data_IF_518325359835
#
_entry.id   IF_518325359835
#
_cell.length_a   1.000
_cell.length_b   1.000
_cell.length_c   1.000
_cell.angle_alpha   90.00
_cell.angle_beta   90.00
_cell.angle_gamma   90.00
#
_symmetry.space_group_name_H-M   'P 1'
#
loop_
_entity.id
_entity.type
_entity.pdbx_description
1 polymer ?
#
# COMPACT_ATOMS: atom_id res chain seq x y z
N UNK A 1 16.56 34.83 25.05
CA UNK A 1 15.56 33.69 24.83
C UNK A 1 14.47 33.70 24.04
N UNK A 2 14.38 33.09 23.32
CA UNK A 2 13.27 33.04 21.77
C UNK A 2 13.19 31.62 21.98
N UNK A 3 11.96 30.77 21.80
CA UNK A 3 11.82 29.50 21.28
C UNK A 3 10.78 29.50 20.08
N UNK A 4 11.81 29.40 18.93
CA UNK A 4 11.25 28.85 17.62
C UNK A 4 9.99 27.59 17.48
N UNK A 5 8.64 28.17 17.70
CA UNK A 5 7.70 27.60 16.92
C UNK A 5 7.43 27.52 15.59
N UNK A 6 8.22 26.30 15.28
CA UNK A 6 7.95 25.75 14.14
C UNK A 6 8.31 24.46 13.62
N UNK A 7 6.87 23.46 13.49
CA UNK A 7 7.05 22.34 12.88
C UNK A 7 5.70 21.25 13.55
N UNK A 8 4.87 22.15 13.70
CA UNK A 8 3.29 21.23 14.41
C UNK A 8 2.39 20.93 12.72
N UNK A 9 2.58 22.17 11.89
CA UNK A 9 1.76 22.24 10.68
C UNK A 9 2.25 21.02 9.37
N UNK A 10 3.06 20.38 9.24
CA UNK A 10 3.84 20.04 8.37
C UNK A 10 3.29 18.83 8.05
N UNK A 11 3.20 17.77 9.23
CA UNK A 11 3.32 16.53 9.30
C UNK A 11 1.87 16.58 9.15
N UNK A 12 0.69 16.98 9.77
CA UNK A 12 -1.03 16.74 9.53
C UNK A 12 -1.42 17.26 7.99
N UNK A 13 -0.46 17.98 7.34
CA UNK A 13 -0.43 18.11 5.69
C UNK A 13 0.31 16.94 5.00
N UNK A 14 1.28 16.39 5.39
CA UNK A 14 1.55 15.22 4.48
C UNK A 14 0.63 14.23 4.64
N UNK A 15 -0.12 14.24 5.84
CA UNK A 15 -1.15 12.74 5.55
C UNK A 15 -1.97 12.88 5.01
N UNK A 16 -2.76 14.24 5.20
CA UNK A 16 -4.13 14.56 4.52
C UNK A 16 -3.26 14.78 2.98
N UNK A 17 -2.14 15.15 2.33
CA UNK A 17 -2.43 14.69 1.02
C UNK A 17 -1.85 13.77 0.51
N UNK A 18 -1.66 12.50 1.12
CA UNK A 18 -1.43 11.28 0.99
C UNK A 18 -2.91 10.77 1.02
N UNK A 19 -3.85 10.82 1.81
CA UNK A 19 -4.98 10.52 1.76
C UNK A 19 -6.13 11.12 0.75
N UNK A 20 -5.71 11.94 0.09
CA UNK A 20 -6.70 12.83 -1.36
C UNK A 20 -5.94 12.57 -2.17
N UNK A 21 -4.23 12.08 -2.09
CA UNK A 21 -4.02 11.23 -3.45
C UNK A 21 -4.41 9.63 -3.64
N UNK A 22 -4.69 9.18 -2.53
CA UNK A 22 -5.57 7.57 -2.23
C UNK A 22 -6.73 8.23 -2.50
N UNK A 23 -7.66 8.78 -2.24
CA UNK A 23 -8.83 9.42 -2.89
C UNK A 23 -9.05 9.30 -4.69
N UNK A 24 -8.39 10.00 -4.73
CA UNK A 24 -8.14 10.08 -6.39
C UNK A 24 -7.54 8.57 -7.20
N UNK A 25 -6.65 8.26 -6.25
CA UNK A 25 -6.31 7.00 -7.46
C UNK A 25 -7.67 5.69 -6.83
N UNK A 26 -8.20 5.42 -5.92
CA UNK A 26 -9.26 4.95 -5.77
C UNK A 26 -10.66 4.89 -6.66
N UNK A 27 -10.76 6.72 -6.81
CA UNK A 27 -11.64 6.87 -8.03
C UNK A 27 -11.10 6.51 -9.25
N UNK A 28 -10.06 6.52 -10.08
CA UNK A 28 -9.45 6.52 -10.91
C UNK A 28 -9.49 4.70 -11.09
N UNK A 29 -8.97 4.20 -10.00
CA UNK A 29 -9.91 2.25 -10.48
C UNK A 29 -10.95 1.79 -10.28
N UNK A 30 -11.75 2.45 -9.82
CA UNK A 30 -13.36 1.92 -9.33
C UNK A 30 -13.84 2.50 -10.85
N UNK A 31 -13.51 3.92 -11.67
CA UNK A 31 -14.19 3.95 -13.10
C UNK A 31 -13.79 3.22 -13.78
N UNK A 32 -12.91 2.46 -14.19
CA UNK A 32 -12.31 1.72 -14.47
C UNK A 32 -12.55 0.42 -14.47
N UNK A 33 -13.32 -0.30 -13.40
CA UNK A 33 -13.73 -1.16 -12.83
C UNK A 33 -12.95 -2.04 -12.52
N UNK A 34 -11.39 -1.75 -11.83
CA UNK A 34 -10.18 -2.03 -11.14
C UNK A 34 -10.08 -2.53 -9.95
N UNK A 35 -9.87 -3.70 -9.25
CA UNK A 35 -9.94 -3.77 -8.05
C UNK A 35 -8.71 -3.27 -7.59
N UNK A 36 -8.63 -3.13 -6.69
CA UNK A 36 -7.34 -2.01 -5.49
C UNK A 36 -7.30 -2.26 -4.12
N UNK A 37 -6.57 -2.65 -3.92
CA UNK A 37 -5.53 -3.27 -2.37
C UNK A 37 -4.77 -2.20 -1.59
N UNK A 38 -4.73 -1.82 -0.39
CA UNK A 38 -4.12 -0.78 0.42
C UNK A 38 -3.07 -1.87 1.30
N UNK A 39 -1.84 -1.54 1.07
CA UNK A 39 -0.92 -2.47 1.73
C UNK A 39 -0.03 -1.64 2.55
N UNK A 40 1.15 -2.13 3.01
CA UNK A 40 2.67 -1.42 3.85
C UNK A 40 1.44 -0.53 4.74
N UNK A 41 2.26 0.68 5.68
CA UNK A 41 1.90 1.52 6.75
C UNK A 41 0.67 2.21 6.59
N UNK A 42 -0.07 2.70 5.55
CA UNK A 42 -1.17 2.78 5.36
C UNK A 42 -2.21 1.68 5.62
N UNK A 43 -2.62 0.38 4.80
CA UNK A 43 -3.12 -0.41 4.99
C UNK A 43 -3.50 -0.96 6.90
N UNK A 44 -2.45 -0.30 7.82
CA UNK A 44 -2.41 -0.53 8.82
C UNK A 44 -3.21 -0.06 9.50
N UNK A 45 -3.12 1.34 9.38
CA UNK A 45 -4.00 2.68 9.69
C UNK A 45 -5.48 2.57 9.41
N UNK A 46 -5.54 2.04 8.53
CA UNK A 46 -7.21 1.76 7.59
C UNK A 46 -7.58 0.44 8.67
N UNK A 47 -7.03 -0.82 8.79
CA UNK A 47 -7.75 -1.57 9.68
C UNK A 47 -8.24 -1.33 11.40
N UNK A 48 -7.13 -0.26 11.79
CA UNK A 48 -7.07 0.28 12.90
C UNK A 48 -8.19 1.49 13.15
N UNK A 49 -8.88 2.13 11.94
CA UNK A 49 -9.23 3.19 11.60
C UNK A 49 -8.88 4.70 12.50
N UNK A 50 -7.61 4.49 12.56
CA UNK A 50 -6.78 5.84 13.09
C UNK A 50 -5.81 5.45 12.44
N UNK A 51 -4.95 6.85 12.11
CA UNK A 51 -3.60 7.22 11.54
C UNK A 51 -2.60 7.17 13.10
N UNK A 52 -1.85 6.11 12.97
CA UNK A 52 -0.73 5.78 14.09
C UNK A 52 0.21 6.50 13.84
N UNK A 53 1.10 6.94 13.07
CA UNK A 53 2.21 7.48 12.60
C UNK A 53 2.16 8.74 10.87
N UNK A 54 3.42 8.66 11.11
CA UNK A 54 3.47 9.83 9.69
C UNK A 54 4.24 8.23 8.72
N UNK A 55 3.69 8.69 7.55
CA UNK A 55 3.82 7.56 6.21
C UNK A 55 4.87 8.10 4.91
N UNK A 56 5.70 7.72 4.74
CA UNK A 56 6.46 8.49 3.73
C UNK A 56 5.90 8.07 2.30
N UNK A 57 4.97 7.32 1.99
CA UNK A 57 5.08 6.81 0.67
C UNK A 57 3.03 5.76 1.19
N UNK A 58 2.85 5.48 -0.25
CA UNK A 58 1.59 4.95 -0.63
C UNK A 58 1.82 3.63 -0.91
N UNK A 59 1.55 2.60 -0.44
CA UNK A 59 1.71 1.25 -1.00
C UNK A 59 0.35 0.52 -1.56
N UNK A 60 -0.05 -0.34 -2.34
CA UNK A 60 -0.37 -0.28 -3.31
C UNK A 60 -0.92 -1.62 -3.98
N UNK A 61 -1.39 -2.20 -4.15
CA UNK A 61 -1.62 -3.74 -5.01
C UNK A 61 -3.02 -3.85 -5.89
N UNK A 62 -2.26 -3.96 -7.18
CA UNK A 62 -3.72 -4.36 -7.81
C UNK A 62 -3.04 -5.78 -9.34
N UNK A 63 -4.07 -6.16 -9.57
CA UNK A 63 -3.85 -6.65 -11.25
C UNK A 63 -2.80 -6.75 -12.14
N UNK A 64 -1.68 -7.79 -12.51
CA UNK A 64 -1.44 -7.29 -13.60
C UNK A 64 -2.07 -6.68 -15.01
N UNK A 65 -2.73 -7.19 -15.35
CA UNK A 65 -3.80 -7.01 -16.56
C UNK A 65 -3.78 -5.51 -16.60
N UNK A 66 -3.80 -4.60 -14.99
CA UNK A 66 -4.69 -3.41 -15.54
C UNK A 66 -3.49 -2.61 -15.69
N UNK A 67 -2.11 -3.01 -15.36
CA UNK A 67 -0.85 -2.10 -15.21
C UNK A 67 -0.98 -1.34 -16.65
N UNK A 68 -1.04 -1.67 -17.59
CA UNK A 68 -0.83 -0.26 -18.80
C UNK A 68 -2.11 0.66 -19.05
N UNK A 69 -3.14 0.11 -18.72
CA UNK A 69 -4.34 0.98 -18.40
C UNK A 69 -4.17 2.17 -17.24
N UNK A 70 -3.70 1.64 -16.20
CA UNK A 70 -3.58 2.24 -14.98
C UNK A 70 -2.65 3.03 -14.97
N UNK A 71 -1.42 2.58 -15.66
CA UNK A 71 -0.63 3.77 -16.00
C UNK A 71 -0.82 4.61 -16.54
N UNK A 72 -1.51 4.37 -18.25
CA UNK A 72 -2.15 5.47 -18.88
C UNK A 72 -2.96 6.39 -17.97
N UNK A 73 -3.88 5.81 -17.47
CA UNK A 73 -5.22 6.65 -16.38
C UNK A 73 -4.54 7.68 -15.18
N UNK A 74 -3.54 7.34 -14.46
CA UNK A 74 -2.43 8.01 -13.83
C UNK A 74 -1.54 8.70 -14.05
N UNK A 75 -1.38 9.03 -15.25
CA UNK A 75 -0.05 9.66 -16.02
C UNK A 75 -0.80 10.87 -16.54
N UNK A 76 -2.37 10.53 -16.94
CA UNK A 76 -3.32 11.30 -17.47
C UNK A 76 -3.91 12.54 -16.31
N UNK A 77 -4.01 11.92 -14.82
CA UNK A 77 -4.18 12.44 -13.77
C UNK A 77 -2.68 13.31 -13.50
N UNK A 78 -2.05 13.17 -13.59
CA UNK A 78 -0.93 14.12 -13.14
C UNK A 78 0.20 13.12 -12.52
N UNK A 79 0.14 12.23 -12.18
CA UNK A 79 1.64 10.98 -11.86
C UNK A 79 2.51 11.24 -12.67
N UNK A 80 3.60 11.04 -12.16
CA UNK A 80 5.00 10.85 -13.11
C UNK A 80 5.43 9.04 -12.99
N UNK A 81 5.49 9.07 -13.92
CA UNK A 81 6.20 7.41 -13.71
C UNK A 81 7.86 7.43 -13.11
N UNK A 82 8.29 6.43 -12.19
CA UNK A 82 9.62 6.62 -11.92
C UNK A 82 9.79 4.96 -12.32
N UNK A 83 10.75 5.19 -13.36
CA UNK A 83 11.50 3.80 -13.62
C UNK A 83 12.27 2.93 -12.45
N UNK A 84 11.48 2.17 -12.07
CA UNK A 84 11.95 1.26 -11.17
C UNK A 84 12.75 -0.34 -11.34
N UNK A 85 11.84 -0.76 -12.49
CA UNK A 85 11.53 -2.54 -12.53
C UNK A 85 10.53 -2.90 -13.46
N UNK A 86 10.91 -4.11 -13.87
CA UNK A 86 9.57 -4.89 -14.73
C UNK A 86 8.31 -5.29 -13.67
N UNK A 87 8.78 -5.28 -12.79
CA UNK A 87 7.99 -5.80 -11.19
C UNK A 87 6.84 -5.42 -11.22
N UNK A 88 7.24 -4.00 -10.47
CA UNK A 88 6.58 -2.92 -10.00
C UNK A 88 6.54 -1.59 -10.87
N UNK A 89 5.42 -0.62 -10.70
CA UNK A 89 5.30 0.87 -10.96
C UNK A 89 5.23 1.71 -9.95
N UNK A 90 6.04 2.59 -9.73
CA UNK A 90 6.33 3.79 -8.54
C UNK A 90 5.94 5.08 -9.62
N UNK A 91 5.00 5.63 -8.57
CA UNK A 91 4.75 7.14 -9.65
C UNK A 91 5.00 8.33 -8.40
N UNK A 92 5.27 9.65 -8.77
CA UNK A 92 5.45 10.49 -7.95
C UNK A 92 4.45 11.47 -8.51
N UNK A 93 3.95 12.21 -7.47
CA UNK A 93 2.45 12.94 -7.47
C UNK A 93 2.74 14.13 -6.08
N UNK A 94 2.70 15.47 -6.45
CA UNK A 94 2.86 16.34 -5.36
C UNK A 94 3.69 15.86 -4.13
N UNK A 95 4.92 15.25 -4.70
CA UNK A 95 6.06 15.08 -3.39
C UNK A 95 6.06 13.82 -2.91
N UNK A 96 4.86 13.11 -2.97
CA UNK A 96 4.36 11.75 -2.31
C UNK A 96 4.53 10.51 -3.56
N UNK A 97 4.95 9.47 -2.59
CA UNK A 97 5.55 8.14 -3.56
C UNK A 97 4.46 7.40 -3.25
N UNK A 98 4.16 6.54 -4.68
CA UNK A 98 2.88 5.83 -4.59
C UNK A 98 3.79 4.85 -5.12
N UNK A 99 3.51 3.28 -5.14
CA UNK A 99 4.60 2.09 -5.23
C UNK A 99 3.04 1.16 -5.69
N UNK A 100 3.14 0.79 -6.96
CA UNK A 100 1.76 -0.29 -6.96
C UNK A 100 2.77 -1.84 -7.36
N UNK A 101 2.83 -2.82 -6.33
CA UNK A 101 2.84 -4.07 -6.74
C UNK A 101 1.74 -4.84 -7.54
N UNK A 102 2.39 -5.36 -9.15
CA UNK A 102 1.49 -6.21 -9.25
C UNK A 102 1.11 -7.91 -8.84
N UNK A 103 -0.02 -7.73 -8.71
CA UNK A 103 -0.20 -9.84 -9.00
C UNK A 103 -1.24 -10.34 -9.80
N UNK A 104 -0.71 -11.81 -10.35
CA UNK A 104 -1.31 -12.44 -11.04
C UNK A 104 -2.14 -13.41 -10.03
N UNK A 105 -2.86 -14.52 -11.41
CA UNK A 105 -2.71 -15.81 -11.04
C UNK A 105 -1.36 -16.80 -11.68
N UNK A 106 -1.16 -18.16 -11.21
CA UNK A 106 -0.07 -18.78 -11.81
C UNK A 106 -1.06 -19.58 -12.60
N UNK A 107 -0.38 -20.42 -13.25
CA UNK A 107 -1.09 -22.08 -13.53
C UNK A 107 -1.67 -22.73 -12.83
N UNK A 108 -1.78 -22.90 -11.72
CA UNK A 108 -2.39 -23.76 -10.80
C UNK A 108 -3.22 -22.58 -10.37
N UNK A 109 -3.53 -21.87 -10.62
CA UNK A 109 -5.07 -20.57 -9.85
C UNK A 109 -4.13 -20.04 -8.66
N UNK A 110 -2.88 -20.08 -8.19
CA UNK A 110 -2.59 -19.47 -7.15
C UNK A 110 -2.17 -18.31 -7.71
N UNK A 111 -2.29 -16.81 -5.89
CA UNK A 111 -1.98 -15.78 -6.24
C UNK A 111 -0.46 -15.49 -6.76
N UNK A 112 0.27 -14.96 -7.04
CA UNK A 112 1.57 -15.06 -6.98
C UNK A 112 1.98 -13.19 -7.22
N UNK A 113 2.68 -12.57 -6.86
CA UNK A 113 3.95 -11.27 -6.83
C UNK A 113 3.94 -11.36 -8.41
N UNK A 114 3.83 -10.55 -8.97
CA UNK A 114 4.33 -10.46 -10.36
C UNK A 114 5.92 -10.26 -9.89
N UNK A 115 6.93 -10.75 -10.47
CA UNK A 115 8.33 -11.20 -9.18
C UNK A 115 8.89 -12.05 -10.17
N UNK A 116 10.62 -12.43 -10.02
CA UNK A 116 11.01 -13.70 -10.07
C UNK A 116 11.84 -13.33 -8.43
N UNK A 117 11.71 -14.59 -8.23
CA UNK A 117 11.33 -16.12 -8.34
C UNK A 117 9.13 -15.62 -7.89
N UNK A 118 8.44 -16.58 -8.30
CA UNK A 118 6.78 -16.28 -7.94
C UNK A 118 6.88 -16.80 -7.12
N UNK A 119 6.63 -15.45 -5.54
CA UNK A 119 5.72 -15.82 -4.54
C UNK A 119 4.56 -15.97 -4.13
N UNK A 120 4.11 -17.34 -4.02
CA UNK A 120 2.89 -17.36 -3.91
C UNK A 120 2.26 -16.75 -2.30
N UNK A 121 0.75 -16.21 -2.66
CA UNK A 121 0.82 -15.12 -2.20
C UNK A 121 -0.77 -16.01 -1.44
N UNK A 122 -1.30 -15.91 -0.56
CA UNK A 122 -2.59 -16.72 0.64
C UNK A 122 -3.44 -16.65 -0.43
N UNK A 123 -4.78 -17.22 -0.60
CA UNK A 123 -5.15 -17.65 -1.22
C UNK A 123 -6.95 -16.18 -1.14
N UNK A 124 -6.72 -15.89 0.43
CA UNK A 124 -7.67 -14.75 1.19
C UNK A 124 -6.69 -13.73 1.21
N UNK A 125 -5.56 -13.40 0.44
CA UNK A 125 -4.86 -12.19 0.48
C UNK A 125 -5.34 -10.79 0.00
N UNK A 126 -6.43 -10.97 -1.27
CA UNK A 126 -7.08 -10.04 -1.68
C UNK A 126 -8.73 -9.85 -1.21
N UNK A 127 -9.22 -9.65 0.17
CA UNK A 127 -10.56 -9.60 0.23
C UNK A 127 -11.29 -8.12 -0.68
N UNK A 128 -12.15 -8.19 -0.52
CA UNK A 128 -13.42 -7.25 -0.95
C UNK A 128 -13.83 -6.87 0.04
N UNK A 129 -13.03 -6.01 1.19
CA UNK A 129 -13.49 -5.58 2.31
C UNK A 129 -13.01 -4.37 2.76
N UNK A 130 -14.05 -3.33 2.79
CA UNK A 130 -13.84 -2.00 2.61
C UNK A 130 -13.74 -1.24 4.23
N UNK A 131 -12.49 -0.58 4.34
CA UNK A 131 -11.93 0.28 5.00
C UNK A 131 -11.86 1.56 5.61
N UNK A 132 -12.44 2.51 6.17
CA UNK A 132 -12.62 3.57 5.89
C UNK A 132 -11.60 4.38 6.95
N UNK A 133 -11.17 5.49 6.50
CA UNK A 133 -9.93 6.35 7.31
C UNK A 133 -10.50 7.80 6.76
N UNK A 134 -10.92 8.55 7.36
CA UNK A 134 -10.47 10.46 7.22
C UNK A 134 -11.31 10.13 5.78
N UNK A 135 -12.44 9.61 5.44
CA UNK A 135 -13.07 10.09 4.04
C UNK A 135 -13.00 9.57 3.06
N UNK A 136 -11.96 8.39 2.99
CA UNK A 136 -11.49 7.48 2.06
C UNK A 136 -12.04 6.10 2.54
N UNK A 137 -12.43 5.46 1.42
CA UNK A 137 -12.93 3.52 1.59
C UNK A 137 -12.45 3.28 0.43
N UNK A 138 -11.37 1.94 0.87
CA UNK A 138 -10.47 1.47 -0.44
C UNK A 138 -10.04 -0.06 0.34
N UNK A 139 -10.07 -1.15 -0.35
CA UNK A 139 -10.03 -2.52 -0.18
C UNK A 139 -8.87 -2.71 0.84
N UNK A 140 -8.36 -3.34 2.11
CA UNK A 140 -6.80 -3.12 2.08
C UNK A 140 -6.86 -5.09 2.18
N UNK A 141 -5.20 -5.27 2.40
CA UNK A 141 -4.55 -6.65 1.98
C UNK A 141 -4.96 -6.73 3.49
N UNK A 142 -5.56 -8.62 3.11
CA UNK A 142 -6.12 -9.21 4.30
C UNK A 142 -4.50 -9.05 5.48
N UNK A 143 -4.63 -8.73 6.67
CA UNK A 143 -3.65 -8.46 7.96
C UNK A 143 -2.53 -10.08 7.77
N UNK A 144 -3.50 -11.28 7.79
CA UNK A 144 -1.95 -12.07 7.57
C UNK A 144 -1.15 -12.07 6.05
N UNK A 145 -1.37 -12.04 4.98
CA UNK A 145 -0.79 -11.50 3.84
C UNK A 145 0.07 -10.21 4.43
N UNK A 146 -0.43 -9.42 5.16
CA UNK A 146 0.26 -7.99 5.44
C UNK A 146 1.94 -8.62 6.53
N UNK A 147 1.40 -9.35 7.08
CA UNK A 147 2.50 -10.16 7.94
C UNK A 147 3.76 -10.65 7.11
N UNK A 148 2.92 -12.17 6.27
CA UNK A 148 3.69 -12.71 5.55
C UNK A 148 4.95 -11.96 4.54
N UNK A 149 4.13 -11.02 4.23
CA UNK A 149 5.43 -9.74 3.36
C UNK A 149 6.32 -9.19 4.13
N UNK A 150 6.30 -8.56 5.45
CA UNK A 150 7.29 -8.18 5.97
C UNK A 150 8.38 -9.43 6.42
N UNK A 151 8.00 -10.61 6.49
CA UNK A 151 8.39 -11.74 7.55
C UNK A 151 9.55 -12.53 5.93
N UNK A 152 9.12 -12.60 4.68
CA UNK A 152 9.54 -12.61 3.44
C UNK A 152 10.56 -11.53 2.77
N UNK A 153 10.20 -10.23 3.34
CA UNK A 153 11.28 -9.25 2.74
C UNK A 153 12.64 -9.64 3.67
N UNK A 154 12.79 -9.81 4.74
CA UNK A 154 13.85 -10.32 5.30
C UNK A 154 14.57 -11.19 4.84
N UNK A 155 13.76 -12.35 4.47
CA UNK A 155 14.16 -13.90 3.95
C UNK A 155 14.56 -13.65 2.89
N UNK A 156 13.74 -13.10 1.89
CA UNK A 156 14.13 -12.65 0.81
C UNK A 156 15.17 -11.85 0.18
N UNK A 157 15.57 -10.77 0.69
CA UNK A 157 15.89 -9.84 0.78
C UNK A 157 17.61 -9.90 1.35
N UNK A 158 17.73 -10.40 2.03
CA UNK A 158 18.75 -10.71 3.01
C UNK A 158 19.32 -8.90 4.30
N UNK A 159 17.88 -8.12 3.78
CA UNK A 159 17.63 -7.08 4.68
C UNK A 159 17.42 -6.90 6.21
N UNK A 160 18.15 -6.29 6.81
CA UNK A 160 17.82 -6.49 8.77
C UNK A 160 15.98 -5.60 8.34
N UNK A 161 15.06 -6.02 9.13
CA UNK A 161 13.99 -5.15 9.30
C UNK A 161 14.22 -4.08 10.34
N UNK A 162 14.13 -2.92 10.01
CA UNK A 162 13.91 -1.83 10.58
C UNK A 162 13.15 -1.40 11.91
N UNK A 163 13.38 -0.78 13.02
CA UNK A 163 12.41 -0.58 13.91
C UNK A 163 11.04 -0.05 13.73
N UNK A 164 10.72 0.13 12.64
CA UNK A 164 9.06 0.57 12.50
C UNK A 164 8.57 -0.62 12.07
N UNK A 165 9.46 -1.48 11.06
CA UNK A 165 9.00 -2.98 10.35
C UNK A 165 8.80 -3.58 11.65
N UNK A 166 9.26 -3.70 12.35
CA UNK A 166 9.06 -4.44 14.11
C UNK A 166 8.06 -4.06 14.54
N UNK A 167 7.61 -2.99 14.75
CA UNK A 167 6.59 -2.40 15.56
C UNK A 167 4.84 -2.39 14.38
N UNK A 168 5.70 -2.11 13.36
CA UNK A 168 4.25 -2.84 12.67
C UNK A 168 4.00 -4.39 12.19
N UNK A 169 4.77 -5.00 12.78
CA UNK A 169 4.51 -6.64 12.91
C UNK A 169 3.57 -6.54 13.67
N UNK A 170 4.27 -6.14 15.57
CA UNK A 170 3.67 -6.34 16.59
C UNK A 170 2.40 -5.41 16.38
N UNK A 171 1.77 -5.01 15.49
CA UNK A 171 0.74 -4.38 15.75
C UNK A 171 -0.77 -5.49 14.86
N UNK A 172 -0.05 -5.53 13.47
CA UNK A 172 0.03 -6.42 12.29
C UNK A 172 -1.19 -8.04 13.62
N UNK A 173 0.05 -8.29 14.37
CA UNK A 173 -0.25 -9.31 15.09
C UNK A 173 -1.43 -9.14 16.21
N UNK A 174 -1.39 -7.76 16.92
CA UNK A 174 -2.59 -7.67 17.48
C UNK A 174 -4.02 -7.69 16.79
N UNK A 175 -3.66 -7.00 15.49
CA UNK A 175 -5.11 -6.98 14.80
C UNK A 175 -5.57 -8.34 14.61
N UNK A 176 -4.52 -9.43 14.27
CA UNK A 176 -5.31 -11.24 13.99
C UNK A 176 -5.56 -11.30 14.93
N UNK A 177 -5.17 -11.37 16.00
CA UNK A 177 -5.70 -11.64 17.67
C UNK A 177 -7.03 -11.54 18.01
N UNK A 178 -6.93 -9.64 17.96
CA UNK A 178 -8.48 -9.56 17.91
C UNK A 178 -9.83 -9.59 17.73
N UNK A 179 -9.30 -10.28 16.13
CA UNK A 179 -10.23 -10.75 15.19
C UNK A 179 -10.69 -12.46 15.08
N UNK A 180 -9.67 -13.06 15.97
CA UNK A 180 -9.67 -14.62 16.23
C UNK A 180 -10.87 -15.19 17.40
#
# INVERSE_FOLDING_TARGET
MRMDCKNVTGENDTGKSQLNILLEINGICLSLNFNLWLRGGWAIDFLLGRITRSHSDIDLVTWLQYREHLEQALVNAGFQIKPVGEFQTDFLKNNVDVSFVFVRYSDNGDIVANGFPDWVWRKDALPMELYNLQGVSINVLNPYQLLEEKRVYEQGTGRTLRPKDLKSIEIIQQIIDAKS
#
